data_IF_874600252629
#
_entry.id   IF_874600252629
#
_cell.length_a   1.000
_cell.length_b   1.000
_cell.length_c   1.000
_cell.angle_alpha   90.00
_cell.angle_beta   90.00
_cell.angle_gamma   90.00
#
_symmetry.space_group_name_H-M   'P 1'
#
loop_
_entity.id
_entity.type
_entity.pdbx_description
1 polymer ?
#
# COMPACT_ATOMS: atom_id res chain seq x y z
N UNK A 1 5.46 11.48 7.94
CA UNK A 1 5.32 12.10 6.49
C UNK A 1 5.12 10.53 5.53
N UNK A 2 5.23 9.56 5.64
CA UNK A 2 5.12 8.63 4.58
C UNK A 2 4.15 8.03 4.73
N UNK A 3 3.37 8.06 6.28
CA UNK A 3 2.09 8.13 6.78
C UNK A 3 0.40 8.88 5.75
N UNK A 4 1.22 9.79 5.49
CA UNK A 4 0.05 11.05 5.00
C UNK A 4 0.26 10.67 3.23
N UNK A 5 1.44 10.34 2.82
CA UNK A 5 1.33 9.70 1.54
C UNK A 5 0.67 8.77 1.07
N UNK A 6 0.85 7.75 2.26
CA UNK A 6 -0.20 6.66 2.10
C UNK A 6 -1.62 6.78 2.06
N UNK A 7 -2.07 7.91 3.00
CA UNK A 7 -2.98 7.87 3.39
C UNK A 7 -3.76 8.88 2.32
N UNK A 8 -3.26 9.79 1.45
CA UNK A 8 -3.37 10.72 0.53
C UNK A 8 -3.18 10.23 -0.71
N UNK A 9 -2.74 8.95 -1.27
CA UNK A 9 -2.61 7.73 -2.53
C UNK A 9 -3.89 7.48 -2.19
N UNK A 10 -4.07 6.35 -0.95
CA UNK A 10 -5.49 5.65 -0.82
C UNK A 10 -6.57 6.66 -1.16
N UNK A 11 -6.86 8.13 -0.18
CA UNK A 11 -8.23 8.82 -0.30
C UNK A 11 -8.02 9.37 -1.95
N UNK A 12 -6.96 9.36 -2.75
CA UNK A 12 -7.21 10.04 -3.90
C UNK A 12 -7.21 8.47 -4.75
N UNK A 13 -7.11 7.72 -4.46
CA UNK A 13 -7.89 6.21 -5.04
C UNK A 13 -9.21 6.16 -5.23
N UNK A 14 -9.43 6.32 -3.65
CA UNK A 14 -11.28 6.34 -3.64
C UNK A 14 -12.08 7.16 -4.30
N UNK A 15 -11.25 8.51 -4.87
CA UNK A 15 -12.21 9.18 -5.42
C UNK A 15 -12.39 8.54 -7.01
N UNK A 16 -11.86 8.14 -7.12
CA UNK A 16 -11.83 7.39 -8.41
C UNK A 16 -12.58 5.91 -9.13
N UNK A 17 -12.77 5.32 -7.56
CA UNK A 17 -13.41 4.02 -7.38
C UNK A 17 -13.38 3.92 -5.95
N UNK A 18 -14.97 3.63 -5.48
CA UNK A 18 -14.72 3.65 -3.77
C UNK A 18 -14.15 2.65 -2.97
N UNK A 19 -14.51 1.16 -3.78
CA UNK A 19 -14.13 0.13 -3.05
C UNK A 19 -13.10 -0.52 -3.70
N UNK A 20 -12.45 0.00 -4.86
CA UNK A 20 -11.10 0.02 -5.14
C UNK A 20 -9.65 -0.60 -3.60
N UNK A 21 -9.91 0.67 -3.49
CA UNK A 21 -8.72 1.10 -2.26
C UNK A 21 -9.49 0.44 -1.19
N UNK A 22 -10.30 0.41 -0.49
CA UNK A 22 -10.62 0.11 0.53
C UNK A 22 -10.33 -2.06 0.40
N UNK A 23 -11.28 -2.89 -0.49
CA UNK A 23 -10.65 -3.94 -1.02
C UNK A 23 -9.04 -4.39 -0.54
N UNK A 24 -8.11 -3.41 -1.80
CA UNK A 24 -7.10 -3.79 -1.52
C UNK A 24 -6.43 -3.96 -0.53
N UNK A 25 -6.80 -2.74 0.42
CA UNK A 25 -6.37 -2.38 2.11
C UNK A 25 -6.60 -3.43 2.94
N UNK A 26 -7.90 -4.31 2.44
CA UNK A 26 -8.09 -5.30 3.62
C UNK A 26 -7.60 -6.60 3.09
N UNK A 27 -7.08 -6.77 1.72
CA UNK A 27 -6.24 -7.84 1.39
C UNK A 27 -5.21 -7.85 1.88
N UNK A 28 -4.50 -6.65 1.82
CA UNK A 28 -3.14 -6.22 2.25
C UNK A 28 -3.12 -6.89 3.79
N UNK A 29 -4.03 -6.42 4.86
CA UNK A 29 -3.81 -6.38 6.06
C UNK A 29 -3.84 -8.12 6.52
N UNK A 30 -4.83 -8.81 5.47
CA UNK A 30 -4.80 -10.47 5.54
C UNK A 30 -3.93 -11.53 4.91
N UNK A 31 -3.11 -10.40 4.26
CA UNK A 31 -2.48 -11.43 3.36
C UNK A 31 -1.01 -11.26 3.36
N UNK A 32 -0.34 -9.63 3.49
CA UNK A 32 0.72 -9.21 3.50
C UNK A 32 0.99 -9.15 5.11
N UNK A 33 2.30 -10.17 5.69
CA UNK A 33 2.05 -9.78 6.92
C UNK A 33 2.94 -8.54 7.38
N UNK A 34 3.73 -7.67 6.71
CA UNK A 34 3.98 -6.33 6.44
C UNK A 34 2.98 -5.29 6.24
N UNK A 35 2.04 -5.43 6.50
CA UNK A 35 0.55 -4.64 6.67
C UNK A 35 -0.11 -4.89 7.64
N UNK A 36 -0.68 -3.99 8.93
CA UNK A 36 -1.46 -4.48 9.93
C UNK A 36 -1.89 -3.06 10.39
N UNK A 37 -3.55 -3.40 10.24
CA UNK A 37 -4.25 -2.36 10.84
C UNK A 37 -4.53 -2.77 11.97
N UNK A 38 -4.99 -1.28 12.69
CA UNK A 38 -4.82 -1.16 14.33
C UNK A 38 -6.42 -1.59 14.48
N UNK A 39 -6.63 -2.09 15.64
CA UNK A 39 -7.86 -2.45 15.97
C UNK A 39 -9.69 -1.98 15.95
N UNK A 40 -9.27 -0.83 15.63
CA UNK A 40 -9.78 0.18 14.94
C UNK A 40 -10.48 -0.11 13.83
N UNK A 41 -9.51 -0.92 12.79
CA UNK A 41 -9.61 -0.64 11.17
C UNK A 41 -9.82 -2.09 11.08
N UNK A 42 -9.28 -3.22 11.67
CA UNK A 42 -8.93 -4.65 11.28
C UNK A 42 -10.01 -5.29 10.52
N UNK A 43 -11.40 -4.88 10.86
CA UNK A 43 -12.77 -5.53 10.14
C UNK A 43 -12.83 -5.14 8.62
N UNK A 44 -12.05 -4.59 8.40
CA UNK A 44 -11.42 -4.22 7.12
C UNK A 44 -11.05 -5.38 6.11
N UNK A 45 -10.14 -6.09 6.62
CA UNK A 45 -10.17 -7.18 6.65
C UNK A 45 -10.47 -8.76 6.99
N UNK A 46 -11.30 -8.30 7.62
CA UNK A 46 -12.40 -9.67 7.68
C UNK A 46 -13.06 -10.11 6.65
N UNK A 47 -13.11 -11.73 6.82
CA UNK A 47 -13.84 -12.25 5.58
C UNK A 47 -15.49 -12.25 5.00
N UNK A 48 -16.39 -11.07 5.75
CA UNK A 48 -17.40 -10.93 5.48
C UNK A 48 -17.41 -9.78 4.65
N UNK A 49 -16.45 -8.72 5.32
CA UNK A 49 -16.04 -7.30 4.89
C UNK A 49 -15.15 -7.16 3.44
N UNK A 50 -14.92 -8.34 3.23
CA UNK A 50 -13.88 -8.65 1.82
C UNK A 50 -14.56 -9.00 1.08
N UNK A 51 -15.60 -10.14 1.16
CA UNK A 51 -16.72 -10.12 0.49
C UNK A 51 -17.64 -9.52 0.14
N UNK A 52 -18.05 -8.43 0.68
CA UNK A 52 -19.18 -7.21 0.65
C UNK A 52 -18.31 -6.33 -0.22
N UNK A 53 -16.63 -5.71 0.00
CA UNK A 53 -16.30 -5.40 -0.62
C UNK A 53 -15.94 -5.50 -1.77
N UNK A 54 -15.78 -6.58 -2.28
CA UNK A 54 -15.68 -7.39 -3.75
C UNK A 54 -16.61 -7.46 -4.46
N UNK A 55 -17.79 -7.49 -3.76
CA UNK A 55 -19.18 -7.58 -4.48
C UNK A 55 -19.81 -6.36 -4.76
N UNK A 56 -19.29 -5.63 -4.30
CA UNK A 56 -19.48 -3.92 -4.52
C UNK A 56 -18.80 -3.13 -5.68
N UNK A 57 -17.24 -3.62 -5.34
CA UNK A 57 -16.09 -3.68 -6.15
C UNK A 57 -16.64 -3.74 -7.83
N UNK A 58 -17.22 -5.09 -7.79
CA UNK A 58 -17.59 -5.52 -9.09
C UNK A 58 -18.86 -4.91 -9.47
N UNK A 59 -19.68 -4.22 -8.52
CA UNK A 59 -21.15 -3.67 -9.16
C UNK A 59 -20.33 -2.35 -9.94
N UNK A 60 -19.45 -1.79 -8.71
CA UNK A 60 -19.43 -0.41 -9.65
C UNK A 60 -18.89 -0.40 -10.87
N UNK A 61 -17.76 -1.72 -11.14
CA UNK A 61 -16.98 -1.77 -12.28
C UNK A 61 -18.48 -2.01 -13.32
N UNK A 62 -19.51 -2.98 -12.67
CA UNK A 62 -20.20 -3.26 -14.17
C UNK A 62 -20.74 -2.10 -14.47
N UNK A 63 -21.47 -1.30 -13.51
CA UNK A 63 -22.35 -0.35 -13.30
C UNK A 63 -22.04 1.08 -14.02
N UNK A 64 -20.75 1.35 -13.97
CA UNK A 64 -19.86 2.23 -14.61
C UNK A 64 -19.56 1.84 -16.62
N UNK A 65 -19.81 0.54 -16.66
CA UNK A 65 -19.80 0.66 -18.53
C UNK A 65 -21.20 0.79 -19.01
N UNK A 66 -22.68 0.69 -18.27
CA UNK A 66 -23.87 1.12 -18.73
C UNK A 66 -24.22 2.18 -18.82
N UNK A 67 -24.46 3.50 -20.43
CA UNK A 67 -24.40 4.30 -19.91
C UNK A 67 -26.05 4.11 -19.31
N UNK A 68 -26.07 5.45 -18.62
CA UNK A 68 -27.23 5.84 -18.00
C UNK A 68 -26.94 5.40 -16.34
N UNK A 69 -26.79 4.15 -16.29
CA UNK A 69 -26.53 3.48 -15.05
C UNK A 69 -25.62 3.90 -14.24
N UNK A 70 -24.50 4.41 -14.79
CA UNK A 70 -23.03 5.24 -15.07
C UNK A 70 -23.72 6.49 -14.31
N UNK A 71 -24.27 7.06 -14.49
CA UNK A 71 -25.13 8.74 -13.75
C UNK A 71 -25.36 8.55 -12.72
N UNK A 72 -26.32 7.34 -12.48
CA UNK A 72 -27.06 7.06 -11.27
C UNK A 72 -26.27 6.50 -10.02
N UNK A 73 -24.75 5.93 -10.35
CA UNK A 73 -23.89 5.18 -9.93
C UNK A 73 -23.21 6.36 -8.99
N UNK A 74 -22.37 7.37 -10.04
CA UNK A 74 -22.18 8.63 -9.79
C UNK A 74 -22.77 9.30 -8.94
N UNK A 75 -24.00 9.31 -8.73
CA UNK A 75 -25.00 9.96 -7.73
C UNK A 75 -24.75 9.68 -6.47
N UNK A 76 -25.03 8.03 -6.14
CA UNK A 76 -24.24 7.13 -5.11
C UNK A 76 -22.94 7.52 -4.60
N UNK A 77 -22.08 7.42 -5.32
CA UNK A 77 -20.89 7.61 -5.25
C UNK A 77 -20.54 8.97 -4.43
N UNK A 78 -20.98 10.07 -5.20
CA UNK A 78 -20.74 11.56 -4.80
C UNK A 78 -20.62 11.41 -3.31
N UNK A 79 -21.44 9.99 -2.29
CA UNK A 79 -21.54 10.15 -1.14
C UNK A 79 -20.58 9.18 -0.33
N UNK A 80 -20.66 7.66 -1.05
CA UNK A 80 -19.76 6.42 -0.72
C UNK A 80 -18.35 6.90 -0.94
N UNK A 81 -17.60 7.58 -2.20
CA UNK A 81 -16.20 7.94 -2.24
C UNK A 81 -15.68 8.60 -1.23
N UNK A 82 -16.09 9.77 -0.63
CA UNK A 82 -15.63 10.60 0.30
C UNK A 82 -15.82 9.99 1.61
N UNK A 83 -16.82 9.31 2.01
CA UNK A 83 -16.87 8.32 3.34
C UNK A 83 -15.53 6.96 3.15
N UNK A 84 -15.28 6.65 1.82
CA UNK A 84 -14.08 5.35 1.79
C UNK A 84 -12.89 5.89 1.85
N UNK A 85 -13.11 7.28 1.02
CA UNK A 85 -11.40 8.04 1.53
C UNK A 85 -10.78 8.57 2.35
N UNK A 86 -12.01 8.71 3.51
CA UNK A 86 -11.57 8.94 5.32
C UNK A 86 -11.49 7.46 5.66
N UNK A 87 -12.10 6.89 5.53
CA UNK A 87 -11.83 5.04 5.76
C UNK A 87 -10.28 5.19 5.85
N UNK A 88 -10.06 4.92 4.23
CA UNK A 88 -8.55 4.34 3.93
C UNK A 88 -7.58 4.91 4.37
N UNK A 89 -7.69 6.16 4.11
CA UNK A 89 -6.39 7.47 4.96
C UNK A 89 -6.69 7.00 6.10
N UNK A 90 -7.96 7.15 7.21
CA UNK A 90 -7.81 7.01 8.88
C UNK A 90 -6.70 5.32 9.06
N UNK A 91 -7.35 4.62 8.08
CA UNK A 91 -6.73 3.06 8.21
C UNK A 91 -5.29 2.85 7.79
N UNK A 92 -4.91 3.74 6.85
CA UNK A 92 -3.45 3.64 5.91
C UNK A 92 -2.48 4.28 6.61
N UNK A 93 -2.91 5.64 7.50
CA UNK A 93 -1.99 6.45 7.53
C UNK A 93 -2.12 6.49 9.02
N UNK A 94 -2.78 5.26 9.96
CA UNK A 94 -2.61 4.54 11.29
C UNK A 94 -2.15 2.69 11.14
N UNK A 95 -1.79 2.43 10.28
CA UNK A 95 -1.61 1.16 9.35
C UNK A 95 0.17 0.60 9.72
N UNK A 96 0.72 -0.47 10.83
CA UNK A 96 1.64 -0.43 11.10
C UNK A 96 2.53 -1.64 9.72
N UNK A 97 3.40 -1.28 9.62
CA UNK A 97 3.83 -1.76 8.43
C UNK A 97 5.88 -2.05 9.02
N UNK A 98 6.36 -2.67 8.08
CA UNK A 98 7.48 -2.96 8.08
C UNK A 98 8.90 -1.52 7.87
N UNK A 99 8.11 -0.51 7.85
CA UNK A 99 8.58 0.41 6.94
C UNK A 99 8.27 1.56 8.18
N UNK A 100 7.25 1.27 9.07
CA UNK A 100 6.74 2.50 10.13
C UNK A 100 6.20 1.20 11.35
N UNK A 101 7.11 1.32 12.15
CA UNK A 101 6.76 0.82 13.47
C UNK A 101 6.16 1.40 14.84
N UNK A 102 5.98 2.91 14.53
CA UNK A 102 4.84 3.59 15.43
C UNK A 102 5.03 4.62 14.69
N UNK A 103 3.52 4.78 13.93
CA UNK A 103 2.51 5.56 12.96
C UNK A 103 3.11 7.02 14.33
N UNK A 104 3.16 8.17 13.20
CA UNK A 104 3.39 9.55 13.96
C UNK A 104 2.15 9.73 14.85
N UNK A 105 2.35 10.01 16.00
CA UNK A 105 1.73 10.34 17.36
C UNK A 105 0.32 11.31 17.02
N UNK A 106 0.48 12.21 15.67
CA UNK A 106 -0.44 13.15 15.19
C UNK A 106 -2.00 12.80 14.76
N UNK A 107 -1.37 11.44 14.25
CA UNK A 107 -2.36 10.94 13.30
C UNK A 107 -3.25 9.55 14.54
N UNK A 108 -2.52 9.33 15.27
CA UNK A 108 -2.95 8.29 16.19
C UNK A 108 -3.55 8.68 17.66
N UNK A 109 -3.33 10.27 17.91
CA UNK A 109 -4.19 11.16 18.82
C UNK A 109 -5.32 11.94 18.06
N UNK A 110 -5.80 12.13 17.37
CA UNK A 110 -6.79 12.77 16.77
C UNK A 110 -7.30 11.94 15.53
N UNK A 111 -8.24 11.05 15.92
CA UNK A 111 -8.46 10.08 14.56
C UNK A 111 -9.50 10.72 13.41
N UNK A 112 -9.95 11.90 14.24
CA UNK A 112 -10.54 12.72 12.87
C UNK A 112 -10.25 13.21 12.01
N UNK A 113 -8.84 13.45 11.93
CA UNK A 113 -8.19 14.76 11.27
C UNK A 113 -7.56 13.83 10.18
N UNK A 114 -7.47 12.74 9.92
CA UNK A 114 -6.98 12.06 8.87
C UNK A 114 -8.31 11.30 8.07
N UNK A 115 -9.44 11.05 9.14
CA UNK A 115 -10.74 10.64 8.32
C UNK A 115 -11.24 11.82 7.21
N UNK A 116 -11.17 13.33 8.28
CA UNK A 116 -11.70 14.32 7.28
C UNK A 116 -11.36 14.44 5.94
N UNK A 117 -9.43 14.65 5.96
CA UNK A 117 -8.51 14.56 5.63
C UNK A 117 -9.12 13.86 3.88
N UNK A 118 -8.51 12.79 4.03
CA UNK A 118 -9.35 11.79 2.87
C UNK A 118 -10.64 12.04 2.69
N UNK A 119 -11.82 12.28 3.40
CA UNK A 119 -12.92 12.71 2.49
C UNK A 119 -12.59 13.87 1.29
N UNK A 120 -11.53 15.02 2.35
CA UNK A 120 -11.32 16.05 1.28
C UNK A 120 -11.41 15.62 0.23
N UNK A 121 -9.58 15.02 -0.03
CA UNK A 121 -9.15 14.58 -1.19
C UNK A 121 -10.13 13.76 -1.88
N UNK A 122 -10.85 12.39 -1.35
CA UNK A 122 -11.68 12.18 -1.78
C UNK A 122 -12.70 12.55 -2.94
N UNK A 123 -13.40 13.98 -2.16
CA UNK A 123 -14.26 14.62 -2.97
C UNK A 123 -13.47 15.56 -3.67
N UNK A 124 -12.72 15.76 -4.01
CA UNK A 124 -12.09 16.65 -4.76
C UNK A 124 -11.35 15.76 -6.21
N UNK A 125 -10.92 14.62 -5.91
CA UNK A 125 -10.45 13.31 -7.22
C UNK A 125 -12.29 13.65 -7.54
N UNK A 126 -13.22 12.93 -6.94
CA UNK A 126 -14.36 12.51 -7.65
C UNK A 126 -15.34 13.63 -8.53
N UNK A 127 -14.91 14.80 -7.81
CA UNK A 127 -15.80 16.38 -8.19
C UNK A 127 -15.12 16.53 -9.58
N UNK A 128 -13.76 16.44 -9.79
CA UNK A 128 -12.68 16.28 -11.08
C UNK A 128 -12.84 15.41 -12.08
N UNK A 129 -13.42 14.32 -11.82
CA UNK A 129 -13.80 12.87 -12.60
C UNK A 129 -15.31 13.08 -12.58
N UNK A 130 -15.64 13.86 -12.20
CA UNK A 130 -17.63 14.05 -12.46
C UNK A 130 -17.57 15.27 -13.47
N UNK A 131 -16.75 15.94 -13.32
CA UNK A 131 -16.38 17.07 -14.29
C UNK A 131 -16.02 16.54 -15.87
N UNK A 132 -14.78 15.55 -15.84
CA UNK A 132 -14.60 15.47 -17.01
C UNK A 132 -15.57 14.54 -17.55
N UNK A 133 -16.00 13.51 -17.06
CA UNK A 133 -17.50 12.63 -17.56
C UNK A 133 -18.51 13.61 -18.13
N UNK A 134 -19.07 14.54 -17.50
CA UNK A 134 -19.70 15.33 -17.91
C UNK A 134 -19.28 16.11 -19.19
N UNK A 135 -18.18 16.82 -19.40
CA UNK A 135 -17.46 17.15 -20.48
C UNK A 135 -17.38 16.11 -21.73
N UNK A 136 -17.04 15.08 -21.46
CA UNK A 136 -16.87 13.81 -22.21
C UNK A 136 -18.20 13.24 -22.87
N UNK A 137 -19.07 13.24 -22.41
CA UNK A 137 -20.13 12.33 -22.42
C UNK A 137 -21.32 13.42 -23.75
N UNK A 138 -21.22 14.78 -23.28
CA UNK A 138 -21.74 15.72 -24.03
C UNK A 138 -21.59 15.64 -25.22
N UNK A 139 -20.32 15.40 -25.32
CA UNK A 139 -19.14 15.21 -26.98
C UNK A 139 -19.70 14.30 -27.72
N UNK A 140 -19.74 12.81 -26.89
CA UNK A 140 -19.86 11.35 -27.64
C UNK A 140 -20.81 10.79 -26.87
N UNK A 141 -22.28 11.36 -26.39
CA UNK A 141 -23.41 10.75 -26.31
C UNK A 141 -23.36 9.68 -25.31
N UNK A 142 -22.39 9.73 -24.14
CA UNK A 142 -22.18 8.70 -23.60
C UNK A 142 -21.04 7.60 -23.98
N UNK A 143 -21.01 7.35 -25.03
CA UNK A 143 -19.95 6.62 -25.28
C UNK A 143 -18.64 6.48 -24.80
N UNK A 144 -17.71 7.55 -24.29
CA UNK A 144 -16.75 7.64 -23.67
C UNK A 144 -16.61 6.65 -22.26
N UNK A 145 -17.52 7.16 -21.72
CA UNK A 145 -18.16 6.06 -20.59
C UNK A 145 -17.18 5.21 -20.23
N UNK A 146 -17.32 3.94 -20.92
CA UNK A 146 -16.92 2.91 -20.50
C UNK A 146 -15.18 3.04 -20.65
N UNK A 147 -14.55 3.69 -20.89
CA UNK A 147 -13.01 4.09 -21.94
C UNK A 147 -12.95 4.45 -20.50
N UNK A 148 -13.28 5.78 -20.21
CA UNK A 148 -13.18 6.90 -19.21
C UNK A 148 -13.33 5.93 -17.85
N UNK A 149 -14.01 5.32 -17.44
CA UNK A 149 -14.17 4.41 -16.48
C UNK A 149 -13.24 3.06 -16.25
N UNK A 150 -12.50 2.90 -17.26
CA UNK A 150 -12.02 1.64 -17.33
C UNK A 150 -10.65 2.26 -16.89
N UNK A 151 -10.11 3.34 -17.43
CA UNK A 151 -8.76 4.44 -17.53
C UNK A 151 -8.87 4.42 -15.74
N UNK A 152 -10.07 4.93 -14.72
CA UNK A 152 -10.29 5.11 -13.54
C UNK A 152 -10.19 4.40 -12.45
N UNK A 153 -10.97 2.68 -13.44
CA UNK A 153 -10.32 1.56 -12.19
C UNK A 153 -8.86 1.45 -12.36
N UNK A 154 -8.12 1.32 -13.34
CA UNK A 154 -6.65 1.05 -13.37
C UNK A 154 -6.13 2.09 -12.63
N UNK A 155 -6.27 3.15 -12.87
CA UNK A 155 -6.20 4.55 -11.93
C UNK A 155 -6.15 4.30 -10.55
N UNK A 156 -6.97 3.77 -10.48
CA UNK A 156 -7.65 3.59 -8.87
C UNK A 156 -6.87 2.25 -8.10
N UNK A 157 -6.63 0.92 -8.70
CA UNK A 157 -5.97 -0.01 -8.51
C UNK A 157 -4.23 -0.09 -9.10
N UNK A 158 -3.73 0.99 -9.46
CA UNK A 158 -1.98 1.47 -9.60
C UNK A 158 -2.06 2.48 -8.61
N UNK A 159 -2.54 3.38 -7.72
CA UNK A 159 -2.44 4.24 -7.05
C UNK A 159 -2.61 3.51 -5.70
N UNK A 160 -4.08 2.77 -5.32
CA UNK A 160 -3.63 1.72 -3.76
C UNK A 160 -2.84 0.98 -3.83
N UNK A 161 -2.42 0.68 -5.18
CA UNK A 161 -1.70 -0.80 -5.10
C UNK A 161 -0.04 -0.42 -4.74
N UNK A 162 0.42 1.07 -5.30
CA UNK A 162 1.58 1.62 -4.99
C UNK A 162 1.86 2.02 -3.22
N UNK A 163 0.32 2.56 -2.95
CA UNK A 163 0.99 3.06 -1.53
C UNK A 163 0.78 2.12 -0.73
N UNK A 164 0.38 0.86 -0.98
CA UNK A 164 0.50 -0.63 0.05
C UNK A 164 2.17 -1.02 -0.64
N UNK A 165 2.55 -1.38 -1.54
CA UNK A 165 3.09 -2.20 -1.71
C UNK A 165 4.58 -1.44 -1.52
N UNK A 166 5.15 -0.11 -2.38
CA UNK A 166 6.16 0.64 -2.35
C UNK A 166 6.58 0.54 -1.23
N UNK A 167 6.20 1.12 -0.05
CA UNK A 167 6.81 1.20 1.72
C UNK A 167 7.18 -0.39 1.79
N UNK A 168 6.52 -1.66 1.92
CA UNK A 168 6.82 -2.49 2.07
C UNK A 168 8.18 -2.94 1.27
N UNK A 169 8.25 -3.29 -0.19
CA UNK A 169 9.51 -3.32 -0.98
C UNK A 169 10.60 -2.16 -0.48
N UNK A 170 10.32 -1.16 -0.21
CA UNK A 170 11.57 -0.54 -0.09
C UNK A 170 12.17 -0.75 1.93
N UNK A 171 11.11 -1.38 2.40
CA UNK A 171 11.41 -2.31 4.11
C UNK A 171 12.46 -3.26 3.77
N UNK A 172 12.05 -4.37 2.00
CA UNK A 172 12.56 -5.48 2.50
C UNK A 172 13.87 -5.36 1.77
N UNK A 173 14.15 -3.86 0.84
CA UNK A 173 15.93 -3.68 0.00
C UNK A 173 16.43 -3.70 1.32
N UNK A 174 16.15 -2.26 2.51
CA UNK A 174 17.01 -1.66 3.22
C UNK A 174 17.28 -3.24 4.02
N UNK A 175 16.84 -4.56 4.80
CA UNK A 175 17.25 -5.30 5.35
C UNK A 175 17.67 -6.08 4.88
N UNK A 176 17.65 -6.56 3.06
CA UNK A 176 18.51 -6.93 2.62
C UNK A 176 19.77 -6.38 2.26
N UNK A 177 20.17 -5.31 2.21
CA UNK A 177 21.26 -4.57 2.47
C UNK A 177 22.10 -4.43 3.45
N UNK A 178 21.44 -4.66 4.79
CA UNK A 178 21.88 -4.44 5.94
C UNK A 178 22.38 -5.89 6.09
N UNK A 179 21.71 -6.89 5.76
CA UNK A 179 22.13 -8.54 5.86
C UNK A 179 23.20 -8.47 5.28
N UNK A 180 23.87 -8.06 3.68
CA UNK A 180 24.46 -8.21 2.78
C UNK A 180 26.00 -7.71 3.30
N UNK A 181 25.58 -6.27 4.23
CA UNK A 181 26.80 -5.63 4.50
C UNK A 181 27.25 -5.94 6.18
N UNK A 182 26.25 -6.94 6.64
CA UNK A 182 27.01 -8.17 7.69
C UNK A 182 27.34 -9.10 7.46
N UNK A 183 27.07 -9.93 6.39
CA UNK A 183 27.46 -10.90 5.71
C UNK A 183 29.07 -10.75 5.23
N UNK A 184 29.35 -9.58 4.52
CA UNK A 184 30.39 -8.98 3.93
C UNK A 184 31.39 -8.77 4.49
N UNK A 185 31.07 -8.31 5.95
CA UNK A 185 32.28 -7.80 7.27
C UNK A 185 32.45 -9.23 8.08
N UNK A 186 31.08 -10.12 8.61
CA UNK A 186 31.81 -11.52 8.75
C UNK A 186 32.93 -12.20 7.59
N UNK A 187 33.09 -12.44 6.55
CA UNK A 187 33.07 -13.23 5.55
C UNK A 187 35.14 -12.50 5.23
N UNK A 188 35.24 -11.45 5.58
CA UNK A 188 36.28 -10.49 5.47
C UNK A 188 36.95 -10.63 7.08
N UNK A 189 36.36 -10.83 7.91
CA UNK A 189 36.77 -11.54 9.02
C UNK A 189 37.47 -12.75 9.38
N UNK A 190 36.92 -13.83 8.66
CA UNK A 190 37.03 -15.11 8.88
C UNK A 190 38.03 -15.52 8.43
N UNK A 191 38.70 -14.45 7.03
CA UNK A 191 39.82 -14.32 5.96
C UNK A 191 40.87 -13.67 6.47
N UNK A 192 41.03 -12.90 7.67
CA UNK A 192 42.11 -12.58 8.44
C UNK A 192 42.48 -13.47 9.44
N UNK A 193 41.54 -14.22 9.92
CA UNK A 193 41.86 -14.99 11.17
C UNK A 193 42.79 -16.38 10.13
N UNK A 194 42.33 -17.08 9.40
CA UNK A 194 43.23 -18.04 8.69
C UNK A 194 44.15 -18.03 8.27
N UNK A 195 44.83 -16.32 7.27
CA UNK A 195 46.35 -16.00 7.68
C UNK A 195 46.78 -16.12 8.96
N UNK A 196 46.71 -16.07 9.58
CA UNK A 196 48.00 -15.89 11.26
C UNK A 196 48.07 -17.25 11.61
N UNK A 197 47.29 -18.02 11.36
CA UNK A 197 46.95 -19.41 11.78
C UNK A 197 48.16 -20.20 10.75
N UNK A 198 48.53 -20.00 9.67
CA UNK A 198 49.20 -20.44 8.69
C UNK A 198 50.76 -19.79 8.92
N UNK A 199 51.11 -18.86 9.94
CA UNK A 199 52.10 -18.72 10.11
C UNK A 199 52.98 -19.13 11.10
N UNK A 200 52.81 -20.18 12.00
CA UNK A 200 53.01 -20.26 13.07
C UNK A 200 54.16 -21.45 12.59
N UNK A 201 55.40 -21.28 12.59
CA UNK A 201 56.41 -21.95 11.84
C UNK A 201 56.66 -23.45 13.00
N UNK A 202 56.19 -25.09 12.29
CA UNK A 202 56.16 -26.10 13.11
C UNK A 202 57.79 -26.35 13.64
N UNK A 203 57.80 -26.05 14.35
CA UNK A 203 59.05 -26.51 15.58
C UNK A 203 59.50 -28.08 15.07
N UNK A 204 60.21 -28.49 14.15
CA UNK A 204 60.29 -29.86 13.73
C UNK A 204 61.54 -30.45 15.47
N UNK A 205 60.82 -31.64 16.19
CA UNK A 205 61.25 -32.06 17.41
C UNK A 205 62.92 -32.60 16.57
N UNK A 206 64.36 -31.83 17.57
CA UNK A 206 65.53 -32.07 16.93
C UNK A 206 65.70 -33.66 17.19
N UNK A 207 66.15 -34.54 15.79
CA UNK A 207 66.40 -35.20 15.38
C UNK A 207 67.01 -36.62 17.49
N UNK A 208 66.60 -37.75 17.49
CA UNK A 208 67.34 -38.54 18.03
C UNK A 208 68.16 -38.86 17.55
N UNK A 209 69.33 -38.32 18.23
CA UNK A 209 70.64 -39.20 17.88
C UNK A 209 71.12 -40.23 18.63
N UNK A 210 71.32 -40.97 17.97
CA UNK A 210 72.05 -42.62 18.14
C UNK A 210 72.70 -42.90 18.71
N UNK A 211 73.27 -42.86 19.75
CA UNK A 211 74.28 -44.03 20.81
C UNK A 211 74.12 -44.46 22.21
#
# INVERSE_FOLDING_TARGET
>A
MIEFLIGTSLAASAGLNAWMPLFLLGLADRFLPAVNLPAGWSWIGSDIALWILGALLALEIVADKIPALDSINDVIQSVLRPASGGIVFGAGASAETVAVDNPSTFFSQNTWVPIVTGIVIALVVHVTKATGRLAANTVTAGLAAPVLSTAEDGASFLLAALAIIVPVLAGLLLIGLIVAVIMLFRRRRRTRGDVVVSEIPRHEPPGAASS
#
